data_IF_203154910101
#
_entry.id   IF_203154910101
#
_cell.length_a   1.000
_cell.length_b   1.000
_cell.length_c   1.000
_cell.angle_alpha   90.00
_cell.angle_beta   90.00
_cell.angle_gamma   90.00
#
_symmetry.space_group_name_H-M   'P 1'
#
loop_
_entity.id
_entity.type
_entity.pdbx_description
1 polymer ?
#
# COMPACT_ATOMS: atom_id res chain seq x y z
N UNK A 1 -1.47 -22.07 -4.75
CA UNK A 1 -2.34 -22.35 -4.83
C UNK A 1 -3.36 -22.23 -4.03
N UNK A 2 -4.36 -21.84 -4.19
CA UNK A 2 -5.56 -21.24 -4.34
C UNK A 2 -6.38 -22.28 -2.98
N UNK A 3 -6.80 -21.67 -1.85
CA UNK A 3 -7.73 -22.27 -1.24
C UNK A 3 -8.72 -21.38 -0.87
N UNK A 4 -9.79 -21.70 -0.52
CA UNK A 4 -11.23 -20.74 0.11
C UNK A 4 -11.98 -21.47 0.98
N UNK A 5 -12.36 -21.42 1.90
CA UNK A 5 -14.10 -21.62 2.60
C UNK A 5 -14.90 -20.54 2.74
N UNK A 6 -16.54 -20.74 2.66
CA UNK A 6 -17.66 -20.19 2.52
C UNK A 6 -18.54 -20.16 3.35
N UNK A 7 -19.33 -19.47 4.54
CA UNK A 7 -20.19 -19.78 5.08
C UNK A 7 -21.06 -18.81 4.73
N UNK A 8 -22.79 -19.26 4.54
CA UNK A 8 -23.89 -18.13 4.46
C UNK A 8 -24.47 -18.23 5.36
N UNK A 9 -24.80 -17.35 5.81
CA UNK A 9 -26.18 -16.95 6.89
C UNK A 9 -27.00 -16.33 6.60
N UNK A 10 -28.41 -16.51 6.65
CA UNK A 10 -29.43 -16.06 6.04
C UNK A 10 -30.33 -15.35 7.15
N UNK A 11 -30.31 -14.22 7.74
CA UNK A 11 -31.20 -13.77 8.85
C UNK A 11 -32.57 -13.53 8.10
N UNK A 12 -33.85 -13.11 9.13
CA UNK A 12 -35.03 -12.93 9.59
C UNK A 12 -35.34 -11.84 8.20
N UNK A 13 -34.39 -10.90 8.15
CA UNK A 13 -34.75 -9.78 7.38
C UNK A 13 -34.25 -9.76 5.97
N UNK A 14 -33.77 -10.42 5.26
CA UNK A 14 -33.64 -10.68 4.05
C UNK A 14 -31.77 -10.25 3.96
N UNK A 15 -31.42 -10.19 5.21
CA UNK A 15 -29.99 -10.10 5.46
C UNK A 15 -28.90 -11.63 5.37
N UNK A 16 -28.16 -11.16 4.35
CA UNK A 16 -27.24 -12.44 3.83
C UNK A 16 -25.83 -11.94 4.94
N UNK A 17 -25.54 -12.43 5.89
CA UNK A 17 -24.06 -12.92 6.44
C UNK A 17 -23.16 -14.10 5.33
N UNK A 18 -21.91 -13.13 5.11
CA UNK A 18 -21.07 -13.93 4.50
C UNK A 18 -19.97 -14.05 4.88
N UNK A 19 -19.19 -15.18 5.78
CA UNK A 19 -17.80 -15.33 6.30
C UNK A 19 -16.87 -16.53 5.30
N UNK A 20 -15.88 -16.14 4.83
CA UNK A 20 -15.09 -16.59 3.69
C UNK A 20 -13.32 -16.39 4.48
N UNK A 21 -12.79 -17.13 3.86
CA UNK A 21 -11.56 -17.42 4.12
C UNK A 21 -10.66 -17.62 2.47
N UNK A 22 -9.77 -16.95 2.09
CA UNK A 22 -9.00 -17.53 0.72
C UNK A 22 -7.85 -17.69 1.20
N UNK A 23 -6.63 -18.02 0.37
CA UNK A 23 -5.56 -17.85 0.66
C UNK A 23 -4.88 -18.04 -0.48
N UNK A 24 -4.07 -17.84 -1.15
CA UNK A 24 -2.88 -17.80 -1.99
C UNK A 24 -1.59 -17.63 -1.84
N UNK A 25 -0.66 -18.94 -2.31
CA UNK A 25 0.92 -19.49 -1.80
C UNK A 25 1.36 -19.58 -3.08
N UNK A 26 2.44 -18.35 -3.75
CA UNK A 26 2.48 -18.10 -5.18
C UNK A 26 2.10 -17.54 -6.07
N UNK A 27 1.51 -16.94 -6.33
CA UNK A 27 0.76 -16.10 -7.44
C UNK A 27 1.73 -15.11 -8.14
N UNK A 28 2.18 -16.01 -9.65
CA UNK A 28 2.68 -14.68 -10.66
C UNK A 28 1.36 -14.61 -11.75
N UNK A 29 1.77 -13.28 -11.37
CA UNK A 29 0.60 -12.06 -12.41
C UNK A 29 1.32 -10.75 -13.32
N UNK A 30 0.99 -11.41 -14.67
CA UNK A 30 1.43 -10.71 -16.08
C UNK A 30 0.61 -9.66 -16.11
N UNK A 31 0.59 -8.37 -16.24
CA UNK A 31 -0.54 -7.28 -16.63
C UNK A 31 0.31 -6.40 -17.26
N UNK A 32 0.37 -5.77 -18.26
CA UNK A 32 1.14 -4.72 -18.86
C UNK A 32 0.93 -2.99 -18.12
N UNK A 33 -0.49 -3.38 -17.99
CA UNK A 33 -0.83 -1.38 -17.38
C UNK A 33 -0.60 -1.71 -15.98
N UNK A 34 0.26 -2.55 -15.17
CA UNK A 34 0.30 -2.42 -13.50
C UNK A 34 2.08 -2.60 -13.68
N UNK A 35 2.62 -3.27 -14.28
CA UNK A 35 4.12 -3.46 -14.32
C UNK A 35 4.41 -4.14 -15.90
N UNK A 36 5.71 -3.98 -16.84
CA UNK A 36 6.22 -4.55 -17.59
C UNK A 36 7.15 -6.12 -17.10
N UNK A 37 6.94 -6.32 -15.38
CA UNK A 37 7.71 -7.21 -15.35
C UNK A 37 6.91 -8.56 -14.68
N UNK A 38 6.81 -9.27 -14.44
CA UNK A 38 6.12 -10.64 -13.71
C UNK A 38 5.91 -10.09 -11.79
N UNK A 39 4.91 -9.72 -11.32
CA UNK A 39 3.95 -9.69 -10.38
C UNK A 39 4.19 -10.85 -9.90
N UNK A 40 5.25 -10.98 -8.46
CA UNK A 40 5.22 -12.30 -7.64
C UNK A 40 4.88 -12.00 -6.33
N UNK A 41 3.63 -12.47 -5.94
CA UNK A 41 2.99 -12.56 -4.57
C UNK A 41 3.14 -13.95 -3.53
N UNK A 42 4.24 -13.85 -2.94
CA UNK A 42 4.89 -14.89 -1.81
C UNK A 42 3.92 -15.44 -1.54
N UNK A 43 2.95 -14.72 -0.43
CA UNK A 43 1.90 -15.09 0.52
C UNK A 43 0.51 -14.02 0.30
N UNK A 44 -0.58 -14.69 0.09
CA UNK A 44 -1.99 -13.98 0.55
C UNK A 44 -2.82 -14.26 1.32
N UNK A 45 -2.94 -13.71 2.40
CA UNK A 45 -4.71 -14.04 2.78
C UNK A 45 -5.79 -13.40 3.13
N UNK A 46 -6.90 -13.59 2.44
CA UNK A 46 -8.15 -12.75 3.30
C UNK A 46 -9.09 -13.82 3.84
N UNK A 47 -9.43 -13.09 5.20
CA UNK A 47 -10.49 -13.70 6.01
C UNK A 47 -11.60 -12.65 5.97
N UNK A 48 -12.87 -12.67 5.00
CA UNK A 48 -13.63 -11.38 5.01
C UNK A 48 -15.13 -11.72 6.23
N UNK A 49 -15.41 -10.84 6.64
CA UNK A 49 -17.05 -10.94 6.85
C UNK A 49 -17.61 -9.70 6.77
N UNK A 50 -18.66 -10.33 5.49
CA UNK A 50 -19.44 -9.40 4.79
C UNK A 50 -21.09 -9.44 4.99
N UNK A 51 -21.73 -7.97 5.53
CA UNK A 51 -23.58 -7.88 5.59
C UNK A 51 -23.85 -7.57 4.82
N UNK A 52 -24.62 -8.10 3.98
CA UNK A 52 -25.43 -7.54 2.36
C UNK A 52 -26.82 -7.76 2.31
N UNK A 53 -27.59 -6.58 2.16
CA UNK A 53 -28.84 -6.57 2.12
C UNK A 53 -29.69 -6.00 0.96
N UNK A 54 -30.54 -5.31 0.95
CA UNK A 54 -31.39 -5.01 -0.41
C UNK A 54 -30.75 -3.57 -0.56
N UNK A 55 -30.33 -2.60 0.46
CA UNK A 55 -29.65 -1.42 0.39
C UNK A 55 -28.51 -1.10 0.77
N UNK A 56 -27.52 -2.21 1.19
CA UNK A 56 -26.31 -1.80 1.69
C UNK A 56 -25.24 -3.32 1.40
N UNK A 57 -24.29 -2.81 1.59
CA UNK A 57 -23.13 -3.68 1.32
C UNK A 57 -21.96 -3.30 2.51
N UNK A 58 -21.70 -4.16 3.22
CA UNK A 58 -20.67 -3.66 4.26
C UNK A 58 -19.84 -4.81 4.46
N UNK A 59 -18.67 -4.98 4.41
CA UNK A 59 -16.68 -5.80 4.68
C UNK A 59 -16.90 -5.39 6.14
N UNK A 60 -16.77 -5.97 6.90
CA UNK A 60 -16.52 -6.08 8.48
C UNK A 60 -15.00 -5.26 9.04
N UNK A 61 -14.73 -4.65 9.46
CA UNK A 61 -13.42 -4.47 10.28
C UNK A 61 -13.00 -5.65 11.05
N UNK A 62 -13.63 -6.23 10.98
CA UNK A 62 -12.91 -7.82 11.40
C UNK A 62 -12.29 -8.29 10.25
N UNK A 63 -12.81 -8.05 8.98
CA UNK A 63 -11.88 -8.51 7.70
C UNK A 63 -10.40 -8.25 8.28
N UNK A 64 -9.70 -9.75 7.93
CA UNK A 64 -8.16 -9.69 7.68
C UNK A 64 -7.77 -9.74 6.33
N UNK A 65 -7.04 -8.40 5.73
CA UNK A 65 -6.00 -9.18 4.50
C UNK A 65 -4.87 -9.11 5.24
N UNK A 66 -4.18 -10.11 4.54
CA UNK A 66 -2.60 -10.71 5.01
C UNK A 66 -2.21 -10.90 3.98
N UNK A 67 -0.77 -9.77 3.79
CA UNK A 67 -0.31 -9.58 2.28
C UNK A 67 1.50 -10.34 2.79
N UNK A 68 1.95 -11.06 2.57
CA UNK A 68 3.53 -11.42 3.23
C UNK A 68 3.44 -10.76 4.83
N UNK A 69 4.21 -9.99 5.32
CA UNK A 69 4.35 -9.98 6.44
C UNK A 69 3.46 -8.73 7.01
N UNK A 70 2.55 -8.21 6.41
CA UNK A 70 1.32 -6.80 6.38
C UNK A 70 0.23 -7.87 6.75
N UNK A 71 -0.40 -7.15 7.34
CA UNK A 71 -2.04 -7.38 8.06
C UNK A 71 -2.32 -5.84 8.09
N UNK A 72 -3.78 -5.73 7.54
CA UNK A 72 -4.86 -4.62 7.36
C UNK A 72 -6.08 -5.45 8.16
N UNK A 73 -6.93 -4.55 8.55
CA UNK A 73 -8.34 -4.52 8.62
C UNK A 73 -9.07 -3.25 7.90
N UNK A 74 -9.53 -4.07 6.72
CA UNK A 74 -10.25 -2.84 5.63
C UNK A 74 -11.28 -2.82 6.51
N UNK A 75 -12.55 -1.70 6.07
CA UNK A 75 -13.53 -1.58 6.35
C UNK A 75 -14.46 -0.83 5.32
N UNK A 76 -15.18 -1.55 4.31
CA UNK A 76 -15.87 -0.92 3.67
C UNK A 76 -17.55 -0.71 3.48
N UNK A 77 -18.02 0.22 3.37
CA UNK A 77 -19.73 -0.12 3.26
C UNK A 77 -19.98 0.90 2.63
N UNK A 78 -20.89 0.09 1.34
CA UNK A 78 -21.99 1.06 0.45
C UNK A 78 -23.23 1.18 0.71
N UNK A 79 -24.01 1.93 0.83
CA UNK A 79 -25.42 2.25 1.33
C UNK A 79 -25.94 2.87 0.32
N UNK A 80 -27.77 2.45 0.03
CA UNK A 80 -28.47 4.36 -0.33
C UNK A 80 -29.62 4.12 1.03
N UNK A 81 -29.08 5.51 1.08
CA UNK A 81 -30.36 5.75 2.07
C UNK A 81 -31.20 6.91 1.30
N UNK A 82 -32.24 6.80 0.78
CA UNK A 82 -33.21 7.81 0.60
C UNK A 82 -32.85 8.07 -1.13
N UNK A 83 -32.68 7.15 -1.79
CA UNK A 83 -32.59 6.88 -3.51
C UNK A 83 -31.29 7.83 -3.55
N UNK A 84 -30.46 7.81 -2.85
CA UNK A 84 -28.29 8.05 -2.98
C UNK A 84 -27.63 7.06 -2.81
N UNK A 85 -26.77 6.59 -2.83
CA UNK A 85 -25.65 5.83 -2.48
C UNK A 85 -24.60 6.78 -1.95
N UNK A 86 -24.17 6.34 -0.13
CA UNK A 86 -23.11 6.55 0.20
C UNK A 86 -22.16 5.91 0.64
N UNK A 87 -20.87 5.78 0.45
CA UNK A 87 -19.67 5.19 0.32
C UNK A 87 -18.78 5.53 1.33
N UNK A 88 -18.77 4.56 2.61
CA UNK A 88 -17.40 4.62 3.24
C UNK A 88 -15.85 3.39 3.02
N UNK A 89 -14.96 3.91 2.96
CA UNK A 89 -13.58 3.35 3.40
C UNK A 89 -12.65 3.48 4.41
N UNK A 90 -12.40 2.43 5.38
CA UNK A 90 -11.32 3.28 6.34
C UNK A 90 -10.32 1.75 6.07
N UNK A 91 -9.20 2.67 6.90
CA UNK A 91 -7.77 1.37 6.69
C UNK A 91 -7.58 1.90 8.25
N UNK A 92 -7.21 1.70 9.32
CA UNK A 92 -6.45 1.77 10.77
C UNK A 92 -5.25 0.93 10.75
N UNK A 93 -4.00 1.09 10.65
CA UNK A 93 -2.73 0.40 10.69
C UNK A 93 -2.20 0.91 11.61
N UNK A 94 -2.31 0.25 13.06
CA UNK A 94 -1.42 1.03 14.34
C UNK A 94 0.02 0.74 13.62
N UNK A 95 1.11 1.32 15.04
CA UNK A 95 2.60 1.03 14.77
C UNK A 95 3.19 -0.74 13.66
N UNK A 96 3.80 -0.24 12.90
CA UNK A 96 5.35 -1.80 12.90
C UNK A 96 5.75 -1.18 12.29
N UNK A 97 6.56 -2.06 12.06
CA UNK A 97 7.98 -2.21 11.54
C UNK A 97 7.97 -1.52 9.86
N UNK A 98 8.48 -0.46 9.69
CA UNK A 98 8.92 -0.07 8.50
C UNK A 98 9.12 -1.27 7.28
N UNK A 99 10.71 -1.83 7.95
CA UNK A 99 10.83 -3.15 6.91
C UNK A 99 9.58 -3.90 6.23
N UNK A 100 8.73 -3.94 7.26
CA UNK A 100 7.62 -5.14 7.14
C UNK A 100 6.81 -4.67 5.74
N UNK A 101 6.89 -3.46 5.23
CA UNK A 101 6.44 -2.81 4.42
C UNK A 101 6.80 -2.84 3.08
N UNK A 102 8.30 -2.65 3.28
CA UNK A 102 9.27 -2.49 2.18
C UNK A 102 9.73 -4.13 1.74
N UNK A 103 9.89 -5.27 2.91
CA UNK A 103 9.90 -6.15 2.56
C UNK A 103 8.54 -7.62 1.85
N UNK A 104 7.47 -6.66 2.17
CA UNK A 104 6.45 -7.19 1.67
C UNK A 104 5.87 -6.64 0.49
N UNK A 105 6.14 -5.84 -0.16
CA UNK A 105 5.85 -5.40 -1.58
C UNK A 105 6.01 -6.35 -2.50
N UNK A 106 4.97 -6.21 -3.36
CA UNK A 106 5.25 -7.62 -4.46
C UNK A 106 7.05 -7.49 -5.02
N UNK A 107 7.60 -8.48 -5.54
CA UNK A 107 8.63 -8.06 -6.45
C UNK A 107 7.83 -7.90 -7.92
N UNK A 108 8.43 -7.27 -8.93
CA UNK A 108 8.17 -6.73 -10.03
C UNK A 108 7.08 -5.38 -10.23
N UNK A 109 6.80 -5.10 -9.21
CA UNK A 109 5.50 -4.36 -9.05
C UNK A 109 6.31 -2.78 -8.35
N UNK A 110 7.18 -2.69 -7.99
CA UNK A 110 8.13 -1.78 -7.18
C UNK A 110 9.27 -2.29 -7.21
N UNK A 111 9.87 -2.09 -8.54
CA UNK A 111 11.26 -2.77 -8.97
C UNK A 111 12.50 -1.96 -8.46
N UNK A 112 11.53 -0.81 -7.95
CA UNK A 112 12.63 0.78 -7.54
C UNK A 112 13.08 0.16 -6.08
N UNK A 113 12.24 -0.17 -5.20
CA UNK A 113 12.15 -0.57 -4.17
C UNK A 113 12.86 -2.22 -3.63
N UNK A 114 12.84 -2.44 -4.21
CA UNK A 114 13.62 -3.94 -4.46
C UNK A 114 14.60 -3.92 -3.87
N UNK A 115 14.80 -4.72 -2.61
CA UNK A 115 16.02 -4.65 -1.68
C UNK A 115 16.42 -3.97 -0.66
N UNK A 116 15.26 -2.80 -0.62
CA UNK A 116 15.32 -1.66 0.70
C UNK A 116 15.00 -2.55 2.07
N UNK A 117 16.43 -1.85 2.88
CA UNK A 117 15.77 -2.29 3.77
C UNK A 117 15.66 -0.96 4.81
N UNK A 118 14.63 -1.07 5.70
CA UNK A 118 14.66 0.17 6.61
C UNK A 118 14.68 -0.37 8.01
N UNK A 119 14.65 0.93 8.88
CA UNK A 119 14.00 0.43 10.14
C UNK A 119 13.18 1.55 11.07
N UNK A 120 12.68 1.34 12.36
CA UNK A 120 11.99 2.25 12.60
C UNK A 120 10.37 1.55 12.19
N UNK A 121 9.44 2.55 12.58
CA UNK A 121 8.03 2.20 12.94
C UNK A 121 7.44 2.94 11.88
N UNK A 122 6.16 2.66 11.12
CA UNK A 122 4.96 3.27 10.56
C UNK A 122 3.64 3.12 11.51
N UNK A 123 2.87 4.27 10.77
CA UNK A 123 1.33 3.85 11.07
C UNK A 123 0.51 4.75 10.02
N UNK A 124 -0.65 4.20 9.91
CA UNK A 124 -0.95 4.73 8.78
C UNK A 124 -2.72 4.81 8.70
N UNK A 125 -3.06 5.69 8.52
CA UNK A 125 -4.87 6.01 8.64
C UNK A 125 -5.32 6.57 7.41
N UNK A 126 -6.23 6.24 6.67
CA UNK A 126 -7.19 6.21 5.92
C UNK A 126 -8.68 6.05 6.00
N UNK A 127 -9.04 6.92 5.60
CA UNK A 127 -10.74 7.54 5.50
C UNK A 127 -11.29 7.69 4.23
N UNK A 128 -12.05 7.65 3.66
CA UNK A 128 -12.98 7.55 2.57
C UNK A 128 -14.38 7.50 2.81
N UNK A 129 -15.00 8.62 2.77
CA UNK A 129 -16.22 8.68 3.01
C UNK A 129 -16.99 9.96 2.21
N UNK A 130 -17.99 9.54 1.38
CA UNK A 130 -18.87 10.03 0.08
C UNK A 130 -19.98 9.89 0.09
N UNK A 131 -20.81 11.38 0.39
CA UNK A 131 -22.19 11.18 0.16
C UNK A 131 -22.57 11.35 -1.25
N UNK A 132 -22.95 10.55 -2.23
CA UNK A 132 -23.38 11.43 -3.94
C UNK A 132 -24.26 12.20 -3.87
N UNK A 133 -25.43 12.44 -2.95
CA UNK A 133 -26.24 13.56 -2.62
C UNK A 133 -25.36 14.82 -2.51
N UNK A 134 -24.47 14.72 -1.61
CA UNK A 134 -23.66 15.83 -1.13
C UNK A 134 -22.22 15.65 -1.68
N UNK A 135 -21.72 16.12 -2.91
CA UNK A 135 -20.46 15.90 -3.12
C UNK A 135 -19.46 16.95 -2.21
N UNK A 136 -20.26 17.83 -2.16
CA UNK A 136 -19.29 18.66 -1.30
C UNK A 136 -18.77 18.38 0.30
N UNK A 137 -19.54 17.30 0.34
CA UNK A 137 -19.20 16.73 1.90
C UNK A 137 -18.05 15.62 1.89
N UNK A 138 -17.52 15.55 0.78
CA UNK A 138 -16.54 14.39 0.53
C UNK A 138 -15.43 14.82 1.72
N UNK A 139 -15.18 13.92 1.97
CA UNK A 139 -13.96 13.20 3.51
C UNK A 139 -13.37 12.52 2.71
N UNK A 140 -11.78 13.31 2.83
CA UNK A 140 -10.54 11.96 2.14
C UNK A 140 -9.47 12.97 3.61
N UNK A 141 -9.08 11.25 4.05
CA UNK A 141 -8.11 11.97 5.39
C UNK A 141 -6.98 10.29 4.48
N UNK A 142 -6.12 11.08 5.03
CA UNK A 142 -4.51 9.32 4.57
C UNK A 142 -3.44 10.53 5.40
N UNK A 143 -3.38 9.93 6.70
CA UNK A 143 -2.29 10.35 7.34
C UNK A 143 -0.83 8.90 6.76
N UNK A 144 0.77 9.15 7.31
CA UNK A 144 1.22 8.13 7.34
C UNK A 144 2.24 9.12 8.64
N UNK A 145 1.77 7.99 9.72
CA UNK A 145 3.14 8.45 10.71
C UNK A 145 4.26 7.82 10.76
N UNK A 146 5.49 8.53 10.75
CA UNK A 146 6.94 7.77 11.30
C UNK A 146 6.90 8.19 12.81
N UNK A 147 7.90 6.93 12.75
CA UNK A 147 9.43 6.82 14.24
C UNK A 147 10.15 6.23 14.07
N UNK A 148 11.02 7.12 14.10
CA UNK A 148 12.61 6.54 13.89
C UNK A 148 12.89 5.94 12.65
N UNK A 149 12.26 6.78 11.73
CA UNK A 149 12.63 5.81 10.63
C UNK A 149 13.63 6.11 9.69
N UNK A 150 14.03 4.89 9.41
CA UNK A 150 15.54 5.49 8.41
C UNK A 150 15.78 4.56 7.43
N UNK A 151 16.36 4.53 6.05
CA UNK A 151 16.96 3.37 5.26
C UNK A 151 17.97 3.41 5.27
N UNK A 152 18.15 2.00 5.79
CA UNK A 152 19.82 1.18 5.96
C UNK A 152 20.54 1.43 4.75
N UNK A 153 19.59 0.08 3.90
CA UNK A 153 20.25 0.35 2.69
C UNK A 153 19.63 0.17 1.65
N UNK A 154 19.88 0.27 0.51
CA UNK A 154 19.17 0.16 -0.99
C UNK A 154 19.75 -1.29 -1.35
N UNK A 155 19.22 -2.11 -2.05
CA UNK A 155 19.43 -3.50 -2.86
C UNK A 155 20.24 -3.13 -4.10
N UNK A 156 21.14 -4.08 -4.26
CA UNK A 156 22.32 -3.88 -4.89
C UNK A 156 21.63 -3.78 -6.46
N UNK A 157 20.25 -4.40 -6.83
CA UNK A 157 19.57 -4.34 -7.69
C UNK A 157 18.23 -3.20 -8.34
N UNK A 158 18.46 -2.57 -7.23
CA UNK A 158 17.51 -1.32 -7.04
C UNK A 158 18.46 -0.16 -7.82
N UNK A 159 19.96 -0.32 -7.53
CA UNK A 159 20.85 0.60 -7.90
C UNK A 159 21.21 0.71 -9.55
N UNK A 160 21.03 -0.67 -10.08
CA UNK A 160 21.11 -1.12 -11.44
C UNK A 160 20.21 -1.26 -12.49
N UNK A 161 19.00 -1.24 -11.69
CA UNK A 161 18.06 -0.69 -12.43
C UNK A 161 17.63 0.58 -13.08
N UNK A 162 18.22 1.70 -12.01
CA UNK A 162 17.91 2.98 -12.19
C UNK A 162 18.75 3.51 -13.42
N UNK A 163 17.54 4.18 -14.45
CA UNK A 163 18.31 3.99 -15.86
C UNK A 163 19.35 5.26 -15.62
N UNK A 164 20.25 5.12 -16.40
CA UNK A 164 21.15 6.02 -16.88
C UNK A 164 20.69 8.01 -17.09
N UNK A 165 19.11 7.88 -16.84
CA UNK A 165 18.62 9.17 -17.21
C UNK A 165 18.75 9.58 -15.72
N UNK A 166 18.75 9.28 -14.63
CA UNK A 166 18.74 9.46 -13.24
C UNK A 166 19.76 10.89 -13.12
N UNK A 167 19.53 11.72 -13.18
CA UNK A 167 20.16 13.33 -12.58
C UNK A 167 19.54 13.89 -11.88
N UNK A 168 20.26 14.01 -11.03
CA UNK A 168 20.26 14.37 -9.39
C UNK A 168 20.99 15.89 -9.85
N UNK A 169 20.06 17.19 -9.47
CA UNK A 169 20.71 18.74 -9.43
C UNK A 169 20.65 19.26 -8.28
N UNK A 170 21.91 19.28 -7.89
CA UNK A 170 21.85 20.31 -6.51
C UNK A 170 21.33 21.71 -6.69
N UNK A 171 20.85 22.63 -5.98
CA UNK A 171 20.72 23.82 -5.90
C UNK A 171 21.05 24.46 -4.66
N UNK A 172 21.34 25.51 -5.05
CA UNK A 172 22.11 26.60 -3.93
C UNK A 172 21.23 27.75 -3.96
N UNK A 173 20.43 28.34 -2.98
CA UNK A 173 19.62 29.43 -2.82
C UNK A 173 18.67 29.22 -3.98
N UNK A 174 18.01 28.26 -4.46
CA UNK A 174 17.03 27.90 -5.27
C UNK A 174 17.73 27.95 -6.75
N UNK A 175 19.22 28.22 -7.00
CA UNK A 175 19.50 28.23 -8.55
C UNK A 175 20.66 26.73 -8.39
N UNK A 176 20.13 26.24 -9.47
CA UNK A 176 20.95 24.42 -9.93
C UNK A 176 22.60 25.02 -10.05
N UNK A 177 23.68 24.45 -9.45
CA UNK A 177 24.96 24.71 -9.22
C UNK A 177 25.42 23.57 -9.77
N UNK A 178 24.64 22.19 -9.57
CA UNK A 178 25.65 21.27 -10.04
C UNK A 178 24.52 20.32 -10.55
N UNK A 179 24.74 19.49 -11.54
CA UNK A 179 23.97 18.23 -11.96
C UNK A 179 25.14 16.92 -12.03
N UNK A 180 24.26 15.69 -11.61
CA UNK A 180 25.16 14.54 -11.33
C UNK A 180 24.20 13.74 -12.04
N UNK A 181 24.86 12.31 -12.83
CA UNK A 181 24.22 11.46 -13.60
C UNK A 181 24.54 10.42 -11.93
N UNK A 182 23.11 9.90 -11.49
CA UNK A 182 23.37 8.35 -11.23
C UNK A 182 22.87 7.32 -11.70
N UNK A 183 24.28 6.71 -11.75
CA UNK A 183 23.88 5.60 -12.73
C UNK A 183 25.27 4.36 -12.12
N UNK A 184 25.09 3.51 -12.79
CA UNK A 184 26.31 2.47 -12.14
C UNK A 184 27.62 2.71 -12.47
N UNK A 185 27.85 3.98 -12.90
CA UNK A 185 29.16 4.29 -13.37
C UNK A 185 29.69 5.25 -12.08
N UNK A 186 28.96 5.30 -10.83
CA UNK A 186 29.11 6.36 -9.91
C UNK A 186 29.84 5.32 -8.85
N UNK A 187 30.96 5.23 -9.10
CA UNK A 187 31.91 4.29 -8.40
C UNK A 187 32.37 5.10 -7.08
N UNK A 188 31.72 6.50 -6.86
CA UNK A 188 31.96 6.74 -4.90
C UNK A 188 30.88 7.37 -4.61
N UNK A 189 30.03 6.93 -3.95
CA UNK A 189 28.88 6.87 -3.26
C UNK A 189 29.64 7.74 -2.21
N UNK A 190 29.18 9.16 -2.15
CA UNK A 190 29.56 10.40 -1.23
C UNK A 190 28.34 9.52 -0.44
N UNK A 191 28.83 9.52 1.26
CA UNK A 191 27.68 9.04 2.05
C UNK A 191 26.29 10.45 2.54
N UNK A 192 25.06 10.17 2.71
CA UNK A 192 24.18 10.59 2.51
C UNK A 192 24.51 12.17 3.40
N UNK A 193 24.91 11.95 4.34
CA UNK A 193 25.28 13.19 5.10
C UNK A 193 26.33 14.13 4.61
N UNK A 194 27.07 14.12 3.46
CA UNK A 194 27.40 14.85 2.65
C UNK A 194 26.88 15.82 1.34
N UNK A 195 25.36 15.10 1.25
CA UNK A 195 24.71 15.59 -0.16
C UNK A 195 23.59 16.08 0.28
N UNK A 196 23.59 16.59 1.78
CA UNK A 196 22.50 16.53 2.75
C UNK A 196 22.02 18.27 3.15
N UNK A 197 21.89 19.10 1.91
CA UNK A 197 20.35 19.85 2.76
C UNK A 197 18.94 19.73 1.90
N UNK A 198 19.30 19.21 0.86
CA UNK A 198 18.03 18.68 0.18
C UNK A 198 17.21 17.64 0.46
N UNK A 199 18.11 16.58 0.87
CA UNK A 199 17.09 15.00 0.89
C UNK A 199 16.72 15.58 2.56
N UNK A 200 16.23 16.29 3.33
CA UNK A 200 15.87 16.79 5.03
C UNK A 200 15.09 17.43 4.74
N UNK A 201 14.28 17.80 3.72
CA UNK A 201 12.79 18.45 3.44
C UNK A 201 11.61 17.45 3.67
#
# INVERSE_FOLDING_TARGET
TLSYSLTKEIGSSKQVYLKGKARVNGLDVFHKALSPEIIHLDRGQLCYEMNINGHSFELDSTTIVDFNKLQFHPYLRVEKEKGNWHFTAAVNKSWFPADDLFSSLPKGLFSNLEGIKTSGELAYHFLLDIDFAQLDSLKLESELKEKDFHIISYGATSLSKMSDEFIYTAYENGVPVRTFPIGPSCKHFTPLDSISPILRM
#
